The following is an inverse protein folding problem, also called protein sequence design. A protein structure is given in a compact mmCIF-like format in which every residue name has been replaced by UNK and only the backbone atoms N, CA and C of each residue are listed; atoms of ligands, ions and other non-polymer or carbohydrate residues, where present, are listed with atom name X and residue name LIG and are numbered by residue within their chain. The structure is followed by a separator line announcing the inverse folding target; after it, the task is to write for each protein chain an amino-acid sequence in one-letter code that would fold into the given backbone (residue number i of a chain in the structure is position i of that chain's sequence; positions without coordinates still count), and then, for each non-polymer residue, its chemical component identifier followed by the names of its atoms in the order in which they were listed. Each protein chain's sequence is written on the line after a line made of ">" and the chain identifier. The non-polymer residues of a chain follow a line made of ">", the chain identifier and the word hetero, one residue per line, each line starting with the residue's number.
data_IF_138001964802
#
_entry.id   IF_138001964802
#
_cell.length_a   1.000
_cell.length_b   1.000
_cell.length_c   1.000
_cell.angle_alpha   90.00
_cell.angle_beta   90.00
_cell.angle_gamma   90.00
#
_symmetry.space_group_name_H-M   'P 1'
#
loop_
_entity.id
_entity.type
_entity.pdbx_description
1 polymer ?
#
# COMPACT_ATOMS: atom_id res chain seq x y z
N UNK A 1 -2.28 9.95 7.64
CA UNK A 1 -1.98 8.67 7.04
C UNK A 1 -1.86 8.64 5.61
N UNK A 2 -1.39 7.91 4.39
CA UNK A 2 -1.71 8.32 3.14
C UNK A 2 -2.41 6.62 2.97
N UNK A 3 -3.55 6.57 1.70
CA UNK A 3 -4.03 5.33 1.69
C UNK A 3 -3.86 4.94 0.19
N UNK A 4 -2.95 4.45 -0.59
CA UNK A 4 -2.76 4.57 -1.98
C UNK A 4 -3.22 3.19 -2.60
N UNK A 5 -3.76 3.61 -3.74
CA UNK A 5 -5.00 2.60 -4.45
C UNK A 5 -5.68 2.25 -4.06
N UNK A 6 -6.59 3.37 -3.40
CA UNK A 6 -7.14 2.90 -2.69
C UNK A 6 -8.47 2.56 -2.91
N UNK A 7 -8.62 2.75 -4.10
CA UNK A 7 -10.20 1.89 -4.50
C UNK A 7 -11.34 3.04 -4.14
N UNK A 8 -12.28 2.03 -2.65
CA UNK A 8 -13.51 2.71 -2.34
C UNK A 8 -13.32 3.23 -1.79
N UNK A 9 -12.27 3.58 -0.77
CA UNK A 9 -11.45 4.25 0.76
C UNK A 9 -11.70 3.24 1.83
N UNK A 10 -11.78 2.41 1.68
CA UNK A 10 -12.17 1.25 2.92
C UNK A 10 -10.80 1.42 3.94
N UNK A 11 -9.79 1.99 3.31
CA UNK A 11 -8.71 1.63 4.80
C UNK A 11 -8.72 3.61 5.29
N UNK A 12 -8.90 4.26 4.60
CA UNK A 12 -8.91 5.50 5.04
C UNK A 12 -10.02 5.77 6.08
N UNK A 13 -11.22 5.51 5.44
CA UNK A 13 -12.91 5.02 6.29
C UNK A 13 -11.75 4.38 7.54
N UNK A 14 -11.96 3.24 7.74
CA UNK A 14 -11.16 3.03 8.86
C UNK A 14 -10.22 3.76 9.78
N UNK A 15 -9.42 4.36 8.89
CA UNK A 15 -8.24 4.87 9.95
C UNK A 15 -8.92 6.13 10.62
N UNK A 16 -9.49 7.12 9.83
CA UNK A 16 -10.58 8.00 10.50
C UNK A 16 -11.93 7.32 11.25
N UNK A 17 -12.20 6.58 11.12
CA UNK A 17 -13.19 5.54 12.63
C UNK A 17 -11.99 5.28 13.55
N UNK A 18 -10.60 4.84 13.25
CA UNK A 18 -9.96 4.64 14.36
C UNK A 18 -9.29 5.49 15.11
N UNK A 19 -9.38 7.07 14.80
CA UNK A 19 -8.80 8.63 15.18
C UNK A 19 -8.18 8.95 14.38
N UNK A 20 -7.63 8.72 13.47
CA UNK A 20 -6.71 9.14 12.38
C UNK A 20 -7.24 11.12 12.19
N UNK A 21 -6.16 11.56 12.51
CA UNK A 21 -6.37 13.09 12.46
C UNK A 21 -6.64 13.49 10.83
N UNK A 22 -5.67 13.18 9.69
CA UNK A 22 -5.74 13.17 8.33
C UNK A 22 -5.75 12.24 7.60
N UNK A 23 -6.56 11.85 6.67
CA UNK A 23 -6.13 10.89 5.71
C UNK A 23 -6.39 11.35 4.34
N UNK A 24 -4.90 11.27 3.74
CA UNK A 24 -4.66 11.07 2.10
C UNK A 24 -5.32 9.86 1.07
N UNK A 25 -6.92 9.80 0.80
CA UNK A 25 -6.80 8.51 0.05
C UNK A 25 -6.72 8.77 -1.71
N UNK A 26 -6.01 8.14 -2.47
CA UNK A 26 -5.17 8.13 -3.64
C UNK A 26 -5.38 6.90 -4.64
N UNK A 27 -6.24 7.43 -5.70
CA UNK A 27 -6.66 6.66 -6.93
C UNK A 27 -6.03 7.16 -7.98
N UNK A 28 -5.59 6.57 -9.20
CA UNK A 28 -5.34 7.33 -10.20
C UNK A 28 -7.23 7.32 -11.06
N UNK A 29 -7.74 6.31 -11.09
CA UNK A 29 -9.84 6.03 -11.91
C UNK A 29 -10.11 7.33 -10.72
N UNK A 30 -10.40 8.25 -11.77
CA UNK A 30 -11.44 8.94 -11.18
C UNK A 30 -12.66 9.22 -11.01
N UNK A 31 -12.81 7.61 -11.81
CA UNK A 31 -14.09 6.91 -10.68
C UNK A 31 -14.51 6.00 -9.68
N UNK A 32 -13.12 5.82 -9.07
CA UNK A 32 -12.41 5.37 -7.75
C UNK A 32 -12.93 6.30 -6.73
N UNK A 33 -11.91 7.26 -7.37
CA UNK A 33 -12.05 8.70 -6.73
C UNK A 33 -13.36 9.66 -6.11
N UNK A 34 -14.03 9.28 -6.88
CA UNK A 34 -16.00 10.17 -6.75
C UNK A 34 -16.16 9.05 -6.01
N UNK A 35 -16.03 7.56 -5.97
CA UNK A 35 -16.46 6.72 -5.14
C UNK A 35 -16.35 7.05 -3.38
N UNK A 36 -15.18 7.70 -3.39
CA UNK A 36 -14.10 7.70 -2.24
C UNK A 36 -14.83 9.11 -1.71
N UNK A 37 -14.75 10.44 -2.58
CA UNK A 37 -15.70 11.18 -1.92
C UNK A 37 -16.86 11.34 -1.62
N UNK A 38 -17.66 10.37 -2.33
CA UNK A 38 -19.40 9.90 -1.66
C UNK A 38 -19.27 9.29 -0.26
N UNK A 39 -18.24 8.08 -0.60
CA UNK A 39 -17.66 7.37 1.02
C UNK A 39 -17.27 8.25 1.92
N UNK A 40 -16.59 9.31 1.71
CA UNK A 40 -16.66 10.30 2.57
C UNK A 40 -17.55 11.28 2.80
N UNK A 41 -18.56 11.56 2.49
CA UNK A 41 -19.76 11.89 2.63
C UNK A 41 -20.68 11.25 3.60
N UNK A 42 -20.80 9.45 3.19
CA UNK A 42 -21.41 8.99 3.81
C UNK A 42 -21.32 8.66 5.17
N UNK A 43 -20.13 8.49 5.37
CA UNK A 43 -19.66 8.40 7.01
C UNK A 43 -19.27 9.34 7.85
N UNK A 44 -19.47 11.07 7.15
CA UNK A 44 -19.27 11.55 8.13
C UNK A 44 -17.78 11.77 8.30
N UNK A 45 -16.51 11.87 7.54
CA UNK A 45 -15.46 11.96 7.76
C UNK A 45 -14.86 13.11 6.92
N UNK A 46 -16.00 14.18 6.32
CA UNK A 46 -15.27 15.36 6.17
C UNK A 46 -14.73 15.94 6.84
N UNK A 47 -13.65 16.64 6.46
CA UNK A 47 -12.03 17.28 7.18
C UNK A 47 -11.03 16.56 8.04
N UNK A 48 -11.57 15.32 7.63
CA UNK A 48 -10.52 14.36 8.14
C UNK A 48 -10.23 13.60 6.73
N UNK A 49 -10.73 13.43 6.12
CA UNK A 49 -10.41 12.56 4.84
C UNK A 49 -10.56 13.19 3.48
N UNK A 50 -9.43 12.97 2.90
CA UNK A 50 -9.42 13.71 1.51
C UNK A 50 -9.55 12.82 0.15
N UNK A 51 -10.06 12.63 -1.13
CA UNK A 51 -9.93 12.02 -1.94
C UNK A 51 -8.94 12.76 -3.10
N UNK A 52 -7.94 12.08 -3.70
CA UNK A 52 -6.84 12.30 -4.52
C UNK A 52 -6.73 11.73 -5.88
N UNK A 53 -6.85 12.17 -7.16
CA UNK A 53 -6.64 11.36 -8.25
C UNK A 53 -5.20 11.88 -9.40
N UNK A 54 -4.37 10.62 -8.58
CA UNK A 54 -2.83 10.46 -9.05
C UNK A 54 -2.50 9.54 -9.40
N UNK A 55 -1.41 9.39 -10.69
CA UNK A 55 -0.79 8.04 -10.15
C UNK A 55 0.39 8.17 -8.85
N UNK A 56 0.47 6.98 -8.43
CA UNK A 56 0.84 6.80 -7.07
C UNK A 56 2.81 6.91 -7.61
N UNK A 57 2.79 6.64 -8.13
CA UNK A 57 4.28 6.66 -8.68
C UNK A 57 5.27 8.66 -8.18
N UNK A 58 4.24 8.97 -9.19
CA UNK A 58 4.61 10.22 -9.41
C UNK A 58 4.09 11.34 -8.08
N UNK A 59 3.31 10.70 -7.61
CA UNK A 59 2.71 11.36 -6.43
C UNK A 59 3.59 10.86 -4.77
N UNK A 60 4.10 10.07 -5.11
CA UNK A 60 4.96 9.54 -3.99
C UNK A 60 6.43 10.27 -3.66
N UNK A 61 7.08 10.28 -5.36
CA UNK A 61 8.14 11.49 -6.15
C UNK A 61 7.96 13.28 -5.19
N UNK A 62 6.40 13.56 -5.48
CA UNK A 62 6.32 14.80 -5.55
C UNK A 62 6.18 14.75 -3.53
N UNK A 63 5.71 13.98 -3.17
CA UNK A 63 5.94 13.94 -1.25
C UNK A 63 7.24 14.12 -0.76
N UNK A 64 8.01 13.36 -1.63
CA UNK A 64 9.50 12.82 -0.83
C UNK A 64 10.20 14.20 -1.08
N UNK A 65 9.76 14.75 -2.37
CA UNK A 65 10.59 16.22 -2.98
C UNK A 65 10.08 17.77 -1.67
N UNK A 66 9.12 17.37 -1.41
CA UNK A 66 8.32 18.74 -1.01
C UNK A 66 8.85 18.13 0.92
N UNK A 67 9.16 16.98 1.04
CA UNK A 67 9.36 16.54 2.81
C UNK A 67 8.04 16.46 3.56
N UNK A 68 7.28 16.04 2.40
CA UNK A 68 5.77 15.29 3.15
C UNK A 68 6.32 14.10 4.07
N UNK A 69 5.49 13.83 5.44
CA UNK A 69 5.42 12.65 6.20
C UNK A 69 4.55 12.38 6.55
N UNK A 70 4.68 11.02 6.57
CA UNK A 70 3.16 10.52 7.77
C UNK A 70 3.66 9.49 8.41
N UNK A 71 2.79 9.11 9.77
CA UNK A 71 2.81 8.10 10.82
C UNK A 71 2.19 6.73 10.02
N UNK A 72 1.68 6.60 8.64
CA UNK A 72 1.13 5.14 8.18
C UNK A 72 0.68 5.35 7.05
N UNK A 73 1.16 4.88 6.52
CA UNK A 73 1.03 4.20 4.82
C UNK A 73 0.73 3.41 4.33
N UNK A 74 0.13 2.81 3.54
CA UNK A 74 -0.68 2.12 2.65
C UNK A 74 -0.56 1.68 1.79
N UNK A 75 0.01 0.71 0.80
CA UNK A 75 0.63 0.47 -0.45
C UNK A 75 -0.36 -1.22 -0.58
N UNK A 76 -1.72 -0.80 -1.53
CA UNK A 76 -2.24 -1.81 -1.79
C UNK A 76 -2.25 -2.12 -3.28
N UNK A 77 -1.38 -2.21 -4.12
CA UNK A 77 -1.06 -2.09 -5.50
C UNK A 77 -1.75 -3.45 -6.00
N UNK A 78 -2.79 -2.79 -7.56
CA UNK A 78 -2.57 -3.58 -8.34
C UNK A 78 -1.54 -5.16 -8.73
N UNK A 79 -2.29 -6.00 -9.14
CA UNK A 79 -1.00 -7.18 -9.30
C UNK A 79 -0.09 -6.12 -10.42
N UNK A 80 1.04 -5.90 -10.27
CA UNK A 80 2.11 -5.36 -11.41
C UNK A 80 2.85 -6.51 -12.16
N UNK A 81 2.71 -7.86 -12.04
CA UNK A 81 2.69 -9.31 -13.36
C UNK A 81 1.62 -10.16 -12.95
N UNK A 82 1.55 -10.63 -14.42
CA UNK A 82 0.27 -11.51 -14.52
C UNK A 82 1.18 -13.00 -14.90
N UNK A 83 2.32 -12.88 -15.16
CA UNK A 83 3.48 -13.84 -15.73
C UNK A 83 4.84 -13.80 -15.09
N UNK A 84 5.45 -14.76 -15.38
CA UNK A 84 6.59 -15.59 -14.47
C UNK A 84 7.93 -14.56 -15.76
N UNK A 85 7.30 -14.11 -17.10
CA UNK A 85 8.52 -13.26 -17.65
C UNK A 85 8.55 -11.60 -17.25
N UNK A 86 7.40 -10.89 -16.64
CA UNK A 86 7.73 -9.83 -16.43
C UNK A 86 7.85 -9.73 -14.56
N UNK A 87 8.36 -10.74 -14.03
CA UNK A 87 8.56 -10.76 -12.15
C UNK A 87 9.61 -9.32 -12.01
N UNK A 88 10.58 -9.29 -13.01
CA UNK A 88 11.82 -8.52 -12.93
C UNK A 88 11.57 -6.81 -12.83
N UNK A 89 10.45 -6.60 -14.09
CA UNK A 89 9.63 -5.32 -14.14
C UNK A 89 9.12 -5.18 -13.15
N UNK A 90 8.19 -5.94 -12.17
CA UNK A 90 7.18 -6.06 -11.12
C UNK A 90 8.22 -5.93 -9.71
N UNK A 91 9.06 -5.82 -10.06
CA UNK A 91 10.13 -6.18 -8.78
C UNK A 91 10.66 -4.98 -8.78
N UNK A 92 10.92 -4.00 -9.49
CA UNK A 92 10.80 -2.93 -10.26
C UNK A 92 10.29 -1.24 -9.58
N UNK A 93 9.17 -2.38 -9.75
CA UNK A 93 7.45 -1.36 -9.27
C UNK A 93 7.15 -1.07 -8.30
N UNK A 94 7.20 -2.78 -7.20
CA UNK A 94 6.69 -3.00 -6.04
C UNK A 94 8.46 -2.28 -5.33
N UNK A 95 9.55 -2.16 -5.52
CA UNK A 95 10.90 -1.50 -4.51
C UNK A 95 10.52 -0.27 -4.79
N UNK A 96 10.09 0.66 -6.00
CA UNK A 96 10.20 2.02 -6.24
C UNK A 96 8.94 2.23 -4.95
N UNK A 97 7.58 1.67 -5.16
CA UNK A 97 7.10 2.37 -4.30
C UNK A 97 7.13 2.19 -2.86
N UNK A 98 7.66 1.24 -2.84
CA UNK A 98 7.56 0.96 -1.16
C UNK A 98 9.23 1.35 -0.44
N UNK A 99 10.30 1.66 -1.08
CA UNK A 99 11.28 2.52 -1.22
C UNK A 99 10.63 3.97 -0.59
N UNK A 100 10.40 4.61 -1.83
CA UNK A 100 9.81 5.98 -1.30
C UNK A 100 8.71 5.70 -0.12
N UNK A 101 7.67 5.39 -0.23
CA UNK A 101 6.85 4.96 0.93
C UNK A 101 7.71 5.13 2.35
N UNK A 102 8.97 4.03 2.43
CA UNK A 102 10.06 4.19 3.76
C UNK A 102 10.44 5.45 3.86
N UNK A 103 10.81 6.30 3.12
CA UNK A 103 11.09 7.51 3.05
C UNK A 103 10.44 8.63 3.61
N UNK A 104 8.88 8.38 3.11
CA UNK A 104 8.02 9.62 3.58
C UNK A 104 7.32 8.91 5.28
N UNK A 105 7.66 7.99 5.99
CA UNK A 105 7.28 7.51 6.97
C UNK A 105 8.09 8.45 8.19
N UNK A 106 7.64 8.65 8.93
CA UNK A 106 8.12 8.96 10.48
C UNK A 106 8.81 8.20 10.68
N UNK A 107 9.74 8.38 12.04
CA UNK A 107 10.44 7.25 12.63
C UNK A 107 9.64 6.70 13.63
N UNK A 108 9.80 5.24 13.52
CA UNK A 108 8.69 4.77 14.05
C UNK A 108 7.04 4.04 13.27
N UNK A 109 7.26 4.80 11.98
CA UNK A 109 5.81 4.90 11.03
C UNK A 109 5.59 3.59 10.98
N UNK A 110 4.56 3.56 10.26
CA UNK A 110 3.84 2.25 9.77
C UNK A 110 3.17 1.79 8.21
N UNK A 111 4.66 1.31 8.04
CA UNK A 111 4.01 0.45 6.58
C UNK A 111 3.15 -0.59 6.14
N UNK A 112 2.01 -0.49 5.66
CA UNK A 112 1.36 -1.64 5.32
C UNK A 112 1.34 -2.24 3.54
N UNK A 113 1.87 -3.18 3.52
CA UNK A 113 2.45 -3.09 1.74
C UNK A 113 2.02 -4.60 1.39
N UNK A 114 1.10 -4.77 0.33
CA UNK A 114 0.53 -6.02 0.10
C UNK A 114 0.89 -5.88 -1.95
N UNK A 115 0.97 -6.99 -2.22
CA UNK A 115 1.45 -7.56 -3.34
C UNK A 115 0.33 -8.74 -3.56
N UNK A 116 -0.97 -8.78 -4.95
CA UNK A 116 -1.55 -9.93 -5.09
C UNK A 116 -0.90 -10.45 -6.31
N UNK A 117 0.28 -10.31 -6.69
CA UNK A 117 0.54 -10.95 -7.86
C UNK A 117 1.22 -12.86 -7.14
N UNK A 118 0.45 -13.88 -8.28
CA UNK A 118 1.24 -14.98 -8.02
C UNK A 118 2.40 -15.01 -8.03
N UNK A 119 2.89 -14.77 -9.36
CA UNK A 119 3.99 -14.65 -9.66
C UNK A 119 5.26 -14.07 -9.01
N UNK A 120 4.89 -13.19 -8.27
CA UNK A 120 5.71 -12.72 -7.35
C UNK A 120 5.10 -13.10 -5.81
N UNK A 121 6.10 -14.05 -5.76
CA UNK A 121 6.00 -15.00 -4.18
C UNK A 121 6.27 -14.64 -2.76
N UNK A 122 6.58 -14.96 -2.38
CA UNK A 122 7.16 -14.37 -0.84
C UNK A 122 8.72 -14.47 -1.01
N UNK A 123 9.05 -15.03 -1.45
CA UNK A 123 10.65 -14.95 -1.18
C UNK A 123 10.67 -13.43 -1.98
N UNK A 124 10.28 -13.49 -3.21
CA UNK A 124 10.68 -12.32 -3.93
C UNK A 124 10.13 -11.32 -3.20
N UNK A 125 8.90 -11.17 -2.56
CA UNK A 125 8.33 -9.96 -1.99
C UNK A 125 9.03 -9.54 -0.71
N UNK A 126 9.48 -10.46 0.33
CA UNK A 126 10.24 -10.29 1.20
C UNK A 126 11.21 -9.71 0.69
N UNK A 127 11.94 -10.33 -0.12
CA UNK A 127 13.89 -9.43 -0.74
C UNK A 127 13.61 -8.54 -1.11
N UNK A 128 12.50 -8.06 -2.19
CA UNK A 128 12.24 -6.32 -2.33
C UNK A 128 12.47 -5.66 -1.45
N UNK A 129 11.20 -5.77 -0.08
CA UNK A 129 10.98 -5.09 1.12
C UNK A 129 12.38 -5.14 1.65
N UNK A 130 13.30 -6.12 1.76
CA UNK A 130 14.73 -5.84 2.50
C UNK A 130 15.67 -4.66 1.30
N UNK A 131 15.27 -5.10 0.21
CA UNK A 131 15.92 -4.04 -0.76
C UNK A 131 15.99 -2.88 -0.78
N UNK A 132 14.39 -2.72 -0.51
CA UNK A 132 13.90 -1.43 -0.49
C UNK A 132 13.95 -0.53 0.57
N UNK A 133 14.03 -1.18 1.81
CA UNK A 133 14.91 -0.62 2.92
C UNK A 133 16.34 -0.34 3.23
N UNK A 134 16.94 -1.26 2.22
CA UNK A 134 18.65 -1.16 2.35
C UNK A 134 18.90 0.55 1.25
N UNK A 135 18.02 0.64 0.35
CA UNK A 135 18.32 1.32 -0.59
C UNK A 135 17.23 3.27 0.39
N UNK A 136 16.28 2.73 0.91
CA UNK A 136 15.62 4.01 1.72
C UNK A 136 16.88 3.79 2.93
N UNK A 137 18.09 3.68 3.60
CA UNK A 137 18.91 3.78 4.61
C UNK A 137 17.65 3.76 5.65
N UNK A 138 16.81 3.12 5.96
CA UNK A 138 15.62 2.77 6.88
C UNK A 138 16.18 1.15 7.47
N UNK A 139 15.51 1.07 8.77
CA UNK A 139 15.60 -0.37 9.10
C UNK A 139 14.02 -0.71 9.32
N UNK A 140 13.89 -2.15 8.76
CA UNK A 140 11.98 -2.19 8.83
C UNK A 140 12.06 -3.42 9.34
N UNK A 141 10.81 -3.49 10.65
CA UNK A 141 10.49 -4.81 11.65
C UNK A 141 9.49 -5.01 11.08
N UNK A 142 9.12 -6.34 10.38
CA UNK A 142 7.49 -6.90 10.44
C UNK A 142 6.66 -7.39 11.44
N UNK A 143 6.24 -6.76 11.31
CA UNK A 143 5.36 -6.86 12.89
C UNK A 143 3.97 -7.63 12.63
N UNK A 144 3.69 -8.04 11.83
CA UNK A 144 2.91 -8.87 11.28
C UNK A 144 2.73 -9.18 10.04
N UNK A 145 2.42 -10.60 9.30
CA UNK A 145 2.04 -10.89 7.55
C UNK A 145 0.30 -11.50 7.90
N UNK A 146 0.04 -10.91 6.69
CA UNK A 146 -1.57 -11.49 6.72
C UNK A 146 -1.57 -11.72 4.93
N UNK A 147 -2.57 -12.91 4.77
CA UNK A 147 -2.82 -13.16 3.39
C UNK A 147 -4.57 -12.50 2.93
N UNK A 148 -5.05 -13.32 2.48
CA UNK A 148 -6.38 -13.50 1.73
C UNK A 148 -7.58 -13.67 3.19
N UNK A 149 -8.64 -12.55 3.18
CA UNK A 149 -9.57 -12.82 3.82
C UNK A 149 -9.95 -14.32 3.70
N UNK A 150 -11.26 -14.15 4.90
CA UNK A 150 -11.99 -15.42 4.84
C UNK A 150 -13.21 -15.88 3.79
N UNK A 151 -12.88 -14.40 2.82
CA UNK A 151 -14.36 -14.32 1.62
C UNK A 151 -13.37 -15.49 0.04
N UNK A 152 -11.28 -14.87 0.49
CA UNK A 152 -10.98 -15.87 -0.41
C UNK A 152 -10.32 -16.95 0.37
N UNK A 153 -10.94 -17.83 0.26
CA UNK A 153 -10.12 -19.15 1.48
C UNK A 153 -9.41 -19.78 0.08
N UNK A 154 -7.99 -19.89 0.74
CA UNK A 154 -6.90 -20.58 0.03
C UNK A 154 -7.27 -22.15 0.11
N UNK A 155 -7.58 -22.92 -1.12
CA UNK A 155 -7.89 -24.08 -1.31
C UNK A 155 -6.58 -25.11 -1.33
N UNK A 156 -6.70 -26.10 -0.72
CA UNK A 156 -5.43 -27.00 -0.36
C UNK A 156 -5.64 -27.72 -1.86
N UNK A 157 -4.03 -28.47 -2.15
CA UNK A 157 -3.88 -28.78 -3.71
C UNK A 157 -4.12 -27.77 -4.69
N UNK A 158 -4.21 -26.47 -4.82
CA UNK A 158 -4.16 -25.05 -5.36
C UNK A 158 -3.24 -24.27 -4.93
N UNK A 159 -1.71 -24.17 -5.23
CA UNK A 159 -1.00 -22.70 -4.48
C UNK A 159 -1.25 -21.60 -5.10
N UNK A 160 -2.14 -21.68 -6.80
CA UNK A 160 -2.66 -20.38 -6.81
C UNK A 160 -3.53 -19.53 -6.47
N UNK A 161 -4.26 -20.40 -5.00
CA UNK A 161 -5.04 -19.42 -4.57
C UNK A 161 -4.59 -19.04 -3.49
N UNK A 162 -3.52 -19.01 -2.89
CA UNK A 162 -2.34 -18.18 -1.98
C UNK A 162 -1.59 -17.10 -2.93
N UNK A 163 -2.44 -16.30 -3.13
CA UNK A 163 -1.77 -15.13 -3.96
C UNK A 163 -1.32 -13.98 -3.05
N UNK A 164 -2.32 -14.10 -2.43
CA UNK A 164 -1.46 -12.60 -1.70
C UNK A 164 -0.89 -12.52 -0.08
N UNK A 165 0.23 -11.64 -0.31
CA UNK A 165 1.20 -11.27 0.55
C UNK A 165 1.08 -9.51 1.49
N UNK A 166 0.38 -9.87 2.30
CA UNK A 166 0.94 -8.05 3.51
C UNK A 166 1.55 -8.18 4.66
N UNK A 167 2.22 -7.44 4.65
CA UNK A 167 3.15 -7.04 5.66
C UNK A 167 2.96 -5.73 6.36
N UNK A 168 2.81 -5.72 7.58
CA UNK A 168 2.59 -4.54 8.22
C UNK A 168 4.06 -4.64 8.99
N UNK A 169 4.51 -3.28 8.63
CA UNK A 169 6.49 -3.03 9.26
C UNK A 169 5.98 -2.30 9.81
N UNK A 170 6.91 -2.07 11.08
CA UNK A 170 7.43 -0.58 11.90
C UNK A 170 8.95 -0.38 10.86
N UNK A 171 8.87 1.37 10.33
CA UNK A 171 10.14 1.92 9.81
C UNK A 171 10.99 2.19 10.84
N UNK A 172 12.19 1.93 11.32
CA UNK A 172 12.75 2.34 12.17
C UNK A 172 13.92 3.43 11.41
#
# INVERSE_FOLDING_TARGET
>A
MLDTFTHTGAFGLNAVKGGAKEVVSVDLSADAVSLVERNIELNGAQGKMKAVCADVFALLKEYEEKGEKFDVIILDPPAFTKSAKNIQKAYGGYKEINLRAMRLLTENGILVTCSCSYFFDAPHFYGMLMKAAEDAKRRVQIIAKFGAGADHPVLAGYPKSEYLKCAVCRVV
#
